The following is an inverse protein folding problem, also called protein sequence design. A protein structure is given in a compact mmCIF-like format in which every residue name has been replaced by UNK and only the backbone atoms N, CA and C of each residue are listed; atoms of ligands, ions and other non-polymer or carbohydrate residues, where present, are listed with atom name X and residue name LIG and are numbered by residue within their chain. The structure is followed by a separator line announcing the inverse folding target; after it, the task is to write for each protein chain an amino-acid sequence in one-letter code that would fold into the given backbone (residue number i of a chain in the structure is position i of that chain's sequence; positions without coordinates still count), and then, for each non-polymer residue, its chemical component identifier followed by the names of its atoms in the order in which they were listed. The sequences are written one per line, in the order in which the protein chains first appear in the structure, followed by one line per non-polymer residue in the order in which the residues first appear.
data_IF_925742553883
#
_entry.id   IF_925742553883
#
_cell.length_a   1.000
_cell.length_b   1.000
_cell.length_c   1.000
_cell.angle_alpha   90.00
_cell.angle_beta   90.00
_cell.angle_gamma   90.00
#
_symmetry.space_group_name_H-M   'P 1'
#
loop_
_entity.id
_entity.type
_entity.pdbx_description
1 polymer ?
#
# COMPACT_ATOMS: atom_id res chain seq x y z
N UNK A 1 -19.28 -23.43 29.63
CA UNK A 1 -18.00 -23.55 28.43
C UNK A 1 -18.81 -22.54 27.40
N UNK A 2 -18.45 -21.16 27.85
CA UNK A 2 -18.94 -19.84 26.28
C UNK A 2 -17.83 -19.89 25.42
N UNK A 3 -18.49 -20.55 24.32
CA UNK A 3 -17.64 -20.71 22.96
C UNK A 3 -17.88 -18.97 22.53
N UNK A 4 -16.71 -18.43 22.78
CA UNK A 4 -16.27 -16.72 22.45
C UNK A 4 -15.92 -17.38 20.78
N UNK A 5 -16.62 -17.24 19.97
CA UNK A 5 -16.55 -16.92 18.43
C UNK A 5 -15.91 -15.74 18.28
N UNK A 6 -14.58 -15.92 17.80
CA UNK A 6 -13.92 -14.71 17.62
C UNK A 6 -14.14 -14.63 16.31
N UNK A 7 -14.88 -13.40 16.19
CA UNK A 7 -15.19 -12.08 14.98
C UNK A 7 -13.69 -12.59 14.23
N UNK A 8 -13.70 -12.70 12.77
CA UNK A 8 -12.62 -12.59 11.85
C UNK A 8 -12.25 -11.12 12.16
N UNK A 9 -11.06 -10.65 12.21
CA UNK A 9 -9.96 -9.73 11.96
C UNK A 9 -9.51 -8.98 11.07
N UNK A 10 -10.79 -7.67 11.56
CA UNK A 10 -11.09 -7.08 10.11
C UNK A 10 -9.18 -6.41 9.82
N UNK A 11 -9.07 -6.56 8.26
CA UNK A 11 -7.79 -5.93 8.52
C UNK A 11 -8.35 -4.89 7.90
N UNK A 12 -7.34 -3.75 8.65
CA UNK A 12 -6.97 -2.24 8.17
C UNK A 12 -6.75 -1.96 6.88
N UNK A 13 -6.97 -0.77 6.14
CA UNK A 13 -6.33 -0.29 5.23
C UNK A 13 -5.67 0.73 5.86
N UNK A 14 -4.24 0.24 5.27
CA UNK A 14 -2.99 1.35 6.00
C UNK A 14 -2.56 2.70 4.88
N UNK A 15 -3.30 3.61 5.13
CA UNK A 15 -3.60 4.79 4.12
C UNK A 15 -2.22 6.36 4.72
N UNK A 16 -1.30 6.24 3.93
CA UNK A 16 -0.39 7.22 4.64
C UNK A 16 -1.02 8.38 4.95
N UNK A 17 -2.36 9.03 4.70
CA UNK A 17 -2.97 9.86 5.14
C UNK A 17 -4.27 9.93 6.05
N UNK A 18 -4.01 10.23 7.36
CA UNK A 18 -4.73 9.09 8.28
C UNK A 18 -6.33 10.20 7.96
N UNK A 19 -7.55 9.79 8.10
CA UNK A 19 -8.51 10.40 8.14
C UNK A 19 -8.95 11.41 8.46
N UNK A 20 -8.64 12.32 9.74
CA UNK A 20 -8.56 13.25 10.40
C UNK A 20 -7.56 14.45 9.97
N UNK A 21 -7.12 13.97 9.10
CA UNK A 21 -6.27 15.25 8.41
C UNK A 21 -7.23 15.46 7.22
N UNK A 22 -7.48 14.60 6.11
CA UNK A 22 -8.52 14.96 5.26
C UNK A 22 -9.99 16.07 5.93
N UNK A 23 -10.37 15.52 6.90
CA UNK A 23 -11.31 15.79 8.01
C UNK A 23 -11.28 17.37 7.53
N UNK A 24 -9.67 17.23 8.46
CA UNK A 24 -9.54 19.08 8.45
C UNK A 24 -9.46 19.60 7.69
N UNK A 25 -8.61 19.24 6.30
CA UNK A 25 -8.77 19.59 4.99
C UNK A 25 -10.18 20.53 4.50
N UNK A 26 -11.34 18.93 4.74
CA UNK A 26 -12.86 19.53 4.35
C UNK A 26 -13.51 20.40 5.30
N UNK A 27 -13.10 20.95 6.35
CA UNK A 27 -13.85 21.99 6.87
C UNK A 27 -13.13 23.20 6.69
N UNK A 28 -11.41 23.37 6.42
CA UNK A 28 -10.88 24.41 6.65
C UNK A 28 -10.55 24.89 5.48
N UNK A 29 -10.30 24.06 4.40
CA UNK A 29 -9.45 24.47 3.12
C UNK A 29 -10.51 25.15 1.83
N UNK A 30 -9.78 25.37 1.03
CA UNK A 30 -10.86 26.03 -0.03
C UNK A 30 -11.79 25.28 -0.96
N UNK A 31 -12.55 25.76 -1.58
CA UNK A 31 -13.53 25.27 -2.21
C UNK A 31 -13.12 23.73 -2.80
N UNK A 32 -12.24 23.78 -3.87
CA UNK A 32 -11.57 22.51 -4.53
C UNK A 32 -11.05 21.90 -3.82
N UNK A 33 -9.84 22.45 -2.21
CA UNK A 33 -9.22 21.74 -1.67
C UNK A 33 -10.34 20.38 -0.86
N UNK A 34 -11.83 20.96 0.07
CA UNK A 34 -12.91 20.30 0.32
C UNK A 34 -13.20 20.08 -0.49
N UNK A 35 -13.45 19.75 -1.97
CA UNK A 35 -13.79 18.86 -3.12
C UNK A 35 -12.89 17.23 -3.00
N UNK A 36 -11.89 17.54 -3.11
CA UNK A 36 -10.81 16.23 -3.17
C UNK A 36 -10.80 15.96 -1.88
N UNK A 37 -10.47 16.31 -0.76
CA UNK A 37 -10.38 15.55 0.24
C UNK A 37 -11.94 14.52 0.84
N UNK A 38 -13.34 15.36 0.67
CA UNK A 38 -14.03 14.48 0.23
C UNK A 38 -14.34 13.05 -0.85
N UNK A 39 -13.85 13.94 -1.63
CA UNK A 39 -13.70 12.64 -3.12
C UNK A 39 -12.79 11.45 -2.28
N UNK A 40 -11.18 11.88 -1.64
CA UNK A 40 -10.47 11.06 -1.11
C UNK A 40 -11.24 9.98 0.58
N UNK A 41 -11.85 10.53 0.95
CA UNK A 41 -12.23 10.15 1.91
C UNK A 41 -13.23 9.13 1.42
N UNK A 42 -14.09 9.35 0.93
CA UNK A 42 -15.06 8.30 0.48
C UNK A 42 -14.44 7.45 -0.81
N UNK A 43 -13.37 7.51 -1.17
CA UNK A 43 -12.47 6.51 -1.38
C UNK A 43 -11.93 5.75 -0.80
N UNK A 44 -11.82 6.20 0.45
CA UNK A 44 -10.64 5.59 1.86
C UNK A 44 -11.99 4.67 2.63
N UNK A 45 -13.35 5.30 2.71
CA UNK A 45 -14.08 4.73 3.41
C UNK A 45 -14.79 3.33 2.47
N UNK A 46 -15.09 3.21 1.26
CA UNK A 46 -15.44 2.14 0.34
C UNK A 46 -14.18 1.37 0.26
N UNK A 47 -12.86 1.49 0.20
CA UNK A 47 -11.71 0.73 0.47
C UNK A 47 -12.10 -0.11 1.73
N UNK A 48 -11.81 0.68 2.98
CA UNK A 48 -11.94 0.17 4.51
C UNK A 48 -13.18 -0.83 4.78
N UNK A 49 -14.18 -0.50 3.80
CA UNK A 49 -15.51 -1.41 3.44
C UNK A 49 -15.17 -2.65 2.81
N UNK A 50 -14.58 -2.50 1.88
CA UNK A 50 -14.25 -3.68 0.94
C UNK A 50 -13.20 -4.74 1.51
N UNK A 51 -12.15 -4.22 2.26
CA UNK A 51 -11.43 -5.16 3.08
C UNK A 51 -12.23 -5.98 4.03
N UNK A 52 -12.64 -5.37 5.07
CA UNK A 52 -13.46 -5.92 6.29
C UNK A 52 -14.16 -6.74 5.38
N UNK A 53 -15.06 -6.93 4.17
CA UNK A 53 -15.74 -7.65 3.85
C UNK A 53 -14.53 -8.94 3.03
N UNK A 54 -13.57 -8.71 2.89
CA UNK A 54 -12.31 -9.83 1.94
C UNK A 54 -11.93 -10.35 3.20
N UNK A 55 -11.75 -9.78 4.03
CA UNK A 55 -10.75 -10.47 5.73
C UNK A 55 -12.15 -11.57 6.38
N UNK A 56 -13.33 -11.44 6.07
CA UNK A 56 -14.42 -11.81 6.66
C UNK A 56 -14.98 -12.88 6.03
N UNK A 57 -14.25 -13.11 4.46
CA UNK A 57 -14.44 -14.12 3.30
C UNK A 57 -13.37 -14.98 3.28
N UNK A 58 -12.22 -14.46 3.51
CA UNK A 58 -11.02 -15.37 2.99
C UNK A 58 -10.33 -16.41 4.02
N UNK A 59 -10.25 -17.62 3.71
CA UNK A 59 -9.53 -18.55 4.71
C UNK A 59 -8.16 -17.55 4.76
N UNK A 60 -7.43 -18.49 6.09
CA UNK A 60 -5.75 -18.14 5.77
C UNK A 60 -4.68 -19.12 4.61
N UNK A 61 -4.53 -18.01 3.68
CA UNK A 61 -3.59 -18.53 2.55
C UNK A 61 -2.34 -19.06 3.71
N UNK A 62 -2.50 -21.11 2.91
CA UNK A 62 -1.21 -21.33 3.54
C UNK A 62 -0.46 -20.51 2.17
N UNK A 63 0.90 -20.77 2.82
CA UNK A 63 1.66 -20.27 2.41
C UNK A 63 2.20 -21.83 1.39
N UNK A 64 2.27 -21.95 0.21
CA UNK A 64 2.80 -22.97 -0.30
C UNK A 64 4.17 -22.91 -0.65
N UNK A 65 5.44 -24.24 -0.21
CA UNK A 65 6.02 -23.89 -0.33
C UNK A 65 6.50 -24.32 -1.57
N UNK A 66 7.29 -23.07 -2.32
CA UNK A 66 7.94 -23.10 -3.43
C UNK A 66 9.13 -24.14 -3.70
N UNK A 67 9.59 -24.85 -4.77
CA UNK A 67 10.90 -25.91 -4.84
C UNK A 67 12.25 -25.10 -4.67
N UNK A 68 13.41 -25.76 -4.93
CA UNK A 68 14.94 -24.82 -4.11
C UNK A 68 15.38 -24.11 -5.52
N UNK A 69 16.10 -22.83 -5.37
CA UNK A 69 17.24 -22.13 -5.35
C UNK A 69 17.29 -21.80 -7.10
N UNK A 70 16.21 -20.64 -7.30
CA UNK A 70 16.86 -19.48 -8.10
C UNK A 70 17.17 -18.60 -6.84
N UNK A 71 17.94 -17.60 -7.30
CA UNK A 71 18.45 -16.62 -6.33
C UNK A 71 17.59 -15.64 -6.11
N UNK A 72 16.66 -15.09 -4.82
CA UNK A 72 16.00 -14.54 -4.69
C UNK A 72 16.11 -12.95 -5.82
N UNK A 73 14.93 -12.53 -6.30
CA UNK A 73 14.76 -11.80 -7.30
C UNK A 73 13.57 -10.76 -7.63
N UNK A 74 13.38 -9.65 -7.32
CA UNK A 74 12.31 -8.92 -7.63
C UNK A 74 11.64 -9.12 -8.68
N UNK A 75 10.02 -8.97 -8.48
CA UNK A 75 8.83 -9.53 -9.70
C UNK A 75 8.00 -8.24 -9.44
N UNK A 76 8.19 -7.25 -10.07
CA UNK A 76 7.59 -6.43 -10.30
C UNK A 76 6.89 -5.76 -11.16
N UNK A 77 5.33 -5.45 -10.96
CA UNK A 77 4.38 -5.10 -12.46
C UNK A 77 3.78 -3.60 -12.21
N UNK A 78 3.96 -2.50 -12.39
CA UNK A 78 3.16 -1.00 -12.59
C UNK A 78 2.21 -1.21 -13.33
N UNK A 79 0.87 -0.62 -12.88
CA UNK A 79 -0.68 -0.76 -13.47
C UNK A 79 -0.30 0.83 -13.59
N UNK A 80 -1.13 1.30 -14.31
CA UNK A 80 -2.14 2.74 -14.43
C UNK A 80 -3.84 2.47 -14.53
N UNK A 81 -4.25 2.84 -13.23
CA UNK A 81 -5.61 2.85 -13.61
C UNK A 81 -6.49 4.12 -14.44
N UNK A 82 -5.65 4.87 -14.74
CA UNK A 82 -5.81 5.61 -15.76
C UNK A 82 -6.85 7.11 -15.15
N UNK A 83 -6.79 7.45 -14.32
CA UNK A 83 -7.44 8.40 -13.25
C UNK A 83 -9.15 7.62 -12.86
N UNK A 84 -9.04 6.30 -13.03
CA UNK A 84 -10.38 5.80 -12.49
C UNK A 84 -9.91 5.27 -10.79
N UNK A 85 -11.20 4.48 -10.80
CA UNK A 85 -10.75 3.53 -9.50
C UNK A 85 -10.75 2.01 -9.62
N UNK A 86 -10.38 1.67 -11.14
CA UNK A 86 -10.31 0.40 -10.99
C UNK A 86 -8.96 -0.31 -10.77
N UNK A 87 -8.92 -1.35 -10.14
CA UNK A 87 -7.48 -2.12 -9.96
C UNK A 87 -7.64 -3.26 -10.39
N UNK A 88 -6.07 -4.10 -10.99
CA UNK A 88 -5.22 -3.14 -10.79
C UNK A 88 -4.48 -2.19 -12.33
N UNK A 89 -6.06 -2.48 -12.88
CA UNK A 89 -5.63 -1.04 -14.25
C UNK A 89 -5.26 -1.82 -15.19
N UNK A 90 -4.45 -1.04 -16.31
CA UNK A 90 -3.79 -1.66 -17.17
C UNK A 90 -2.27 -1.33 -16.57
N UNK A 91 -1.35 -2.70 -17.27
CA UNK A 91 -0.23 -3.22 -17.18
C UNK A 91 0.94 -1.44 -17.79
N UNK A 92 1.31 -0.55 -17.33
CA UNK A 92 2.26 0.00 -17.25
C UNK A 92 4.12 -0.10 -17.58
N UNK A 93 4.37 -1.08 -16.79
CA UNK A 93 5.77 -1.52 -16.52
C UNK A 93 5.79 -2.45 -15.69
N UNK A 94 6.67 -3.83 -16.50
CA UNK A 94 7.14 -4.91 -16.12
C UNK A 94 8.36 -5.16 -15.77
N UNK A 95 8.42 -6.39 -14.79
CA UNK A 95 10.09 -6.49 -14.52
C UNK A 95 10.91 -6.49 -15.68
N UNK A 96 11.97 -5.85 -15.64
CA UNK A 96 13.20 -5.92 -16.75
C UNK A 96 13.00 -4.78 -17.61
N UNK A 97 11.43 -4.56 -17.63
CA UNK A 97 11.27 -3.30 -18.89
C UNK A 97 12.25 -2.08 -18.51
N UNK A 98 11.92 -1.25 -19.85
CA UNK A 98 12.68 0.41 -20.10
C UNK A 98 11.62 0.84 -18.83
N UNK A 99 12.27 2.26 -18.88
CA UNK A 99 11.20 3.33 -17.85
C UNK A 99 10.42 3.75 -19.01
N UNK A 100 8.90 3.78 -18.57
CA UNK A 100 7.91 4.38 -19.37
C UNK A 100 8.03 5.65 -20.15
N UNK A 101 8.77 6.70 -19.05
CA UNK A 101 8.41 8.37 -19.60
C UNK A 101 7.43 8.78 -18.73
N UNK A 102 6.92 8.15 -17.86
CA UNK A 102 5.47 8.52 -17.16
C UNK A 102 6.61 8.68 -15.48
N UNK A 103 6.61 9.78 -14.24
CA UNK A 103 7.74 9.88 -13.58
C UNK A 103 6.64 8.78 -12.16
N UNK A 104 5.15 8.96 -12.12
CA UNK A 104 4.60 7.85 -11.51
C UNK A 104 4.85 6.52 -11.48
N UNK A 105 4.83 6.21 -13.17
CA UNK A 105 5.07 4.79 -13.01
C UNK A 105 6.95 4.34 -12.91
N UNK A 106 7.88 5.24 -13.27
CA UNK A 106 9.07 5.11 -13.26
C UNK A 106 9.32 5.11 -11.61
N UNK A 107 9.22 6.07 -10.55
CA UNK A 107 9.23 5.96 -9.29
C UNK A 107 8.59 5.02 -8.62
N UNK A 108 7.39 4.05 -8.93
CA UNK A 108 6.61 3.35 -8.26
C UNK A 108 7.50 2.27 -8.62
N UNK A 109 7.65 2.03 -9.64
CA UNK A 109 9.19 0.62 -9.89
C UNK A 109 10.32 0.90 -9.42
N UNK A 110 11.02 1.94 -9.41
CA UNK A 110 12.24 2.27 -8.81
C UNK A 110 12.10 1.83 -6.82
N UNK A 111 11.14 2.62 -6.29
CA UNK A 111 10.37 2.15 -5.37
C UNK A 111 10.40 1.55 -4.75
N UNK A 112 9.41 0.23 -5.89
CA UNK A 112 9.04 -1.17 -4.79
C UNK A 112 10.39 -1.94 -5.32
N UNK A 113 11.34 -1.63 -6.29
CA UNK A 113 12.40 -2.68 -6.19
C UNK A 113 13.49 -1.95 -5.08
N UNK A 114 14.01 -0.45 -4.65
CA UNK A 114 14.75 -0.41 -3.27
C UNK A 114 14.32 -0.94 -1.88
N UNK A 115 12.24 -1.24 -2.02
CA UNK A 115 12.15 -1.92 -0.30
C UNK A 115 12.49 -3.32 -0.79
N UNK A 116 12.71 -4.10 -1.75
CA UNK A 116 12.63 -5.40 -1.50
C UNK A 116 14.11 -5.22 -1.54
N UNK A 117 14.74 -4.76 -2.28
CA UNK A 117 16.33 -5.12 -2.49
C UNK A 117 17.06 -4.54 -0.88
N UNK A 118 16.14 -3.70 0.12
CA UNK A 118 16.53 -3.43 1.31
C UNK A 118 16.18 -4.65 1.94
N UNK A 119 15.03 -4.99 2.03
CA UNK A 119 14.35 -6.67 3.03
C UNK A 119 15.21 -7.79 2.63
N UNK A 120 15.59 -8.00 1.49
CA UNK A 120 16.91 -9.06 0.59
C UNK A 120 17.91 -9.02 1.25
N UNK A 121 18.84 -7.74 1.42
CA UNK A 121 20.03 -7.52 1.56
C UNK A 121 20.34 -7.40 2.83
N UNK A 122 19.58 -6.65 3.90
CA UNK A 122 19.72 -6.33 5.17
C UNK A 122 19.22 -7.42 6.17
N UNK A 123 17.78 -8.05 5.78
CA UNK A 123 17.14 -8.79 6.79
C UNK A 123 17.03 -10.19 6.13
N UNK A 124 17.52 -10.70 4.70
CA UNK A 124 17.63 -11.83 4.23
C UNK A 124 16.37 -12.25 3.95
N UNK A 125 15.13 -11.27 3.61
CA UNK A 125 13.95 -12.03 3.64
C UNK A 125 13.66 -11.51 1.99
N UNK A 126 13.38 -12.88 1.56
CA UNK A 126 12.60 -12.94 0.37
C UNK A 126 11.12 -12.24 -0.16
N UNK A 127 10.97 -10.99 -0.20
CA UNK A 127 9.76 -10.01 -0.31
C UNK A 127 8.90 -9.82 0.79
N UNK A 128 7.82 -9.23 0.59
CA UNK A 128 6.99 -9.10 1.35
C UNK A 128 6.57 -10.27 2.27
N UNK A 129 6.07 -11.68 2.12
CA UNK A 129 5.72 -12.58 2.45
C UNK A 129 7.01 -13.66 3.12
N UNK A 130 8.03 -13.10 2.60
CA UNK A 130 9.33 -14.39 2.54
C UNK A 130 8.90 -15.58 1.73
N UNK A 131 8.56 -15.40 0.83
CA UNK A 131 8.37 -16.54 -0.23
C UNK A 131 8.48 -15.73 -1.85
N UNK A 132 8.76 -14.50 -2.04
CA UNK A 132 8.81 -13.93 -3.06
C UNK A 132 8.01 -13.60 -3.44
N UNK A 133 6.83 -12.92 -3.13
CA UNK A 133 5.54 -12.56 -2.95
C UNK A 133 6.05 -11.32 -4.20
N UNK A 134 5.15 -11.15 -5.67
CA UNK A 134 5.14 -10.50 -6.55
C UNK A 134 4.63 -9.30 -6.01
N UNK A 135 5.50 -7.69 -6.29
CA UNK A 135 4.73 -6.29 -6.06
C UNK A 135 4.45 -5.57 -6.87
N UNK A 136 3.06 -5.61 -6.78
CA UNK A 136 2.74 -4.77 -7.80
C UNK A 136 1.89 -3.81 -7.06
N UNK A 137 1.87 -2.60 -8.13
CA UNK A 137 1.53 -1.01 -7.41
C UNK A 137 0.87 -0.51 -9.00
N UNK A 138 -0.22 0.12 -8.88
CA UNK A 138 -1.23 0.87 -9.63
C UNK A 138 -0.64 2.52 -9.33
N UNK A 139 -0.35 3.30 -10.14
CA UNK A 139 -0.46 4.68 -10.37
C UNK A 139 -1.72 5.63 -10.64
N UNK A 140 -1.58 6.72 -10.68
CA UNK A 140 -3.09 7.14 -11.44
C UNK A 140 -4.56 7.07 -10.42
N UNK A 141 -4.44 6.69 -9.68
CA UNK A 141 -5.81 6.08 -9.06
C UNK A 141 -6.67 6.78 -8.70
N UNK A 142 -7.81 7.10 -8.96
CA UNK A 142 -9.07 8.30 -8.87
C UNK A 142 -8.44 9.50 -9.79
N UNK A 143 -9.22 10.91 -9.77
CA UNK A 143 -9.28 12.07 -9.77
C UNK A 143 -8.32 13.11 -8.60
N UNK A 144 -7.15 13.20 -9.07
CA UNK A 144 -6.77 14.05 -7.60
C UNK A 144 -6.93 13.17 -6.30
N UNK A 145 -6.91 11.93 -6.35
CA UNK A 145 -6.78 10.73 -5.18
C UNK A 145 -5.80 11.71 -3.89
N UNK A 146 -6.19 12.07 -2.63
CA UNK A 146 -4.53 12.43 -1.97
C UNK A 146 -4.27 11.60 -1.39
N UNK A 147 -3.96 10.23 -1.45
CA UNK A 147 -3.58 8.97 -0.52
C UNK A 147 -2.98 8.20 -1.37
N UNK A 148 -2.13 7.13 -0.92
CA UNK A 148 -1.26 6.15 -1.12
C UNK A 148 -1.56 4.90 -0.26
N UNK A 149 -1.72 3.68 -0.47
CA UNK A 149 -1.89 2.88 0.43
C UNK A 149 -1.79 1.61 -0.26
N UNK A 150 -1.50 0.14 0.93
CA UNK A 150 -1.48 -0.76 0.53
C UNK A 150 -2.18 -1.57 0.90
N UNK A 151 -2.99 -2.65 -0.23
CA UNK A 151 -4.16 -3.22 -0.40
C UNK A 151 -3.98 -4.54 0.52
N UNK A 152 -3.41 -5.61 1.09
CA UNK A 152 -2.90 -6.78 0.91
C UNK A 152 -2.76 -7.68 -0.31
N UNK A 153 -2.81 -6.80 -1.22
CA UNK A 153 -1.87 -7.57 -2.77
C UNK A 153 -1.67 -6.82 -3.31
N UNK A 154 -1.40 -5.15 -3.74
CA UNK A 154 -0.39 -4.25 -4.23
C UNK A 154 -0.52 -2.64 -2.92
N UNK A 155 -0.01 -2.13 -3.89
CA UNK A 155 -0.11 -0.48 -3.35
C UNK A 155 -0.92 0.01 -4.82
N UNK A 156 -1.35 1.29 -3.97
CA UNK A 156 -2.32 1.80 -4.82
C UNK A 156 -1.55 3.51 -4.63
N UNK A 157 -1.64 4.28 -6.05
CA UNK A 157 -1.28 5.86 -5.81
C UNK A 157 -1.76 6.63 -6.46
N UNK A 158 -1.98 7.61 -5.11
CA UNK A 158 -2.93 8.97 -6.20
C UNK A 158 -2.17 10.21 -6.25
N UNK A 159 -2.29 10.29 -7.38
CA UNK A 159 -1.91 11.54 -8.08
C UNK A 159 -1.75 12.89 -7.16
N UNK A 160 -2.20 13.10 -6.22
CA UNK A 160 -2.35 14.41 -5.79
C UNK A 160 -3.01 15.04 -6.43
N UNK A 161 -3.28 16.08 -5.43
CA UNK A 161 -4.33 17.50 -5.83
C UNK A 161 -3.11 18.30 -6.73
N UNK A 162 -2.10 18.43 -6.49
CA UNK A 162 -0.95 19.25 -6.98
C UNK A 162 -0.91 20.77 -6.33
N UNK A 163 -1.52 20.74 -5.11
CA UNK A 163 -1.65 21.91 -4.30
C UNK A 163 -1.20 21.96 -2.90
N UNK A 164 -1.83 21.07 -2.61
CA UNK A 164 -1.63 20.20 -0.94
C UNK A 164 -0.57 19.01 -0.92
N UNK A 165 -0.85 18.24 -2.07
CA UNK A 165 -0.09 17.10 -2.18
C UNK A 165 0.94 17.07 -3.81
N UNK A 166 1.56 16.57 -3.52
CA UNK A 166 2.58 16.01 -5.11
C UNK A 166 1.89 14.14 -5.07
N UNK A 167 2.12 14.06 -6.20
CA UNK A 167 2.12 12.62 -6.71
C UNK A 167 2.71 11.73 -5.79
N UNK A 168 2.11 10.64 -5.02
CA UNK A 168 2.59 9.74 -3.95
C UNK A 168 3.49 8.89 -4.02
N UNK A 169 3.90 8.80 -5.60
CA UNK A 169 4.97 8.19 -5.91
C UNK A 169 6.58 9.13 -5.65
N UNK A 170 6.47 10.15 -5.34
CA UNK A 170 7.47 10.83 -5.42
C UNK A 170 8.40 10.75 -3.91
N UNK A 171 8.03 10.17 -2.91
CA UNK A 171 8.87 9.94 -1.20
C UNK A 171 8.79 8.51 -1.84
N UNK A 172 10.25 8.09 -1.28
CA UNK A 172 10.88 6.47 -1.34
C UNK A 172 9.87 6.21 0.48
N UNK A 173 10.21 6.76 1.50
CA UNK A 173 10.12 6.81 2.39
C UNK A 173 8.59 6.06 2.39
N UNK A 174 7.47 6.68 2.34
CA UNK A 174 5.98 6.60 1.77
C UNK A 174 5.78 5.26 1.40
N UNK A 175 6.92 4.69 -0.11
CA UNK A 175 6.33 3.72 -0.16
C UNK A 175 6.55 2.32 0.13
N UNK A 176 8.00 2.34 1.18
CA UNK A 176 8.56 1.74 1.97
C UNK A 176 7.48 1.24 3.40
N UNK A 177 7.28 2.72 3.85
CA UNK A 177 5.81 2.41 4.90
C UNK A 177 5.30 1.43 4.84
N UNK A 178 4.38 1.94 3.36
CA UNK A 178 3.08 1.14 3.25
C UNK A 178 3.37 -0.30 2.91
N UNK A 179 4.50 -0.94 1.96
CA UNK A 179 4.69 -2.02 1.32
C UNK A 179 5.22 -2.66 3.01
N UNK A 180 5.48 -2.17 3.98
CA UNK A 180 6.04 -2.27 5.21
C UNK A 180 4.82 -2.99 6.48
N UNK A 181 3.75 -2.52 6.26
CA UNK A 181 2.64 -2.91 6.38
C UNK A 181 2.09 -4.19 6.27
N UNK A 182 2.52 -4.55 4.78
CA UNK A 182 2.44 -5.99 3.99
C UNK A 182 3.46 -6.83 4.65
N UNK A 183 4.43 -6.22 5.36
CA UNK A 183 5.44 -7.03 6.04
C UNK A 183 4.89 -7.43 7.29
N UNK A 184 4.39 -6.58 8.17
CA UNK A 184 3.52 -6.83 9.01
C UNK A 184 2.33 -7.67 8.88
N UNK A 185 1.51 -7.38 8.25
CA UNK A 185 0.74 -8.25 7.63
C UNK A 185 1.02 -10.36 7.68
N UNK A 186 2.28 -10.38 7.25
CA UNK A 186 2.69 -11.60 7.08
C UNK A 186 3.36 -12.39 8.71
N UNK A 187 3.68 -11.18 9.13
CA UNK A 187 4.71 -11.67 10.39
C UNK A 187 3.50 -11.29 11.70
N UNK A 188 4.01 -10.51 12.45
CA UNK A 188 3.40 -10.03 13.63
C UNK A 188 1.80 -9.81 13.83
N UNK A 189 1.22 -9.65 12.34
CA UNK A 189 -0.46 -9.53 12.27
C UNK A 189 -1.33 -8.61 13.10
N UNK A 190 -0.16 -7.36 13.73
CA UNK A 190 -0.67 -6.42 14.51
C UNK A 190 -1.79 -5.71 14.22
N UNK A 191 -2.96 -5.87 15.03
CA UNK A 191 -4.56 -5.77 15.25
C UNK A 191 -4.01 -4.04 14.78
N UNK A 192 -5.20 -3.20 13.89
CA UNK A 192 -4.67 -1.67 13.67
C UNK A 192 -5.72 -0.97 14.61
N UNK A 193 -5.57 -1.43 16.24
CA UNK A 193 -6.77 -0.68 16.98
C UNK A 193 -5.62 -0.51 17.87
N UNK A 194 -5.48 1.25 18.80
CA UNK A 194 -4.82 0.97 20.39
C UNK A 194 -3.69 0.97 19.57
N UNK A 195 -2.64 0.26 21.03
CA UNK A 195 -1.31 0.78 20.86
C UNK A 195 -0.62 -0.28 19.97
N UNK A 196 -1.28 -1.80 19.43
CA UNK A 196 -1.09 -2.45 18.50
C UNK A 196 -1.17 -1.90 16.65
N UNK A 197 -2.03 -0.97 16.59
CA UNK A 197 -2.19 0.17 16.07
C UNK A 197 -1.47 0.73 15.54
N UNK A 198 -0.83 2.02 16.94
CA UNK A 198 0.20 2.69 16.86
C UNK A 198 1.91 2.11 16.28
N UNK A 199 1.80 0.79 17.12
CA UNK A 199 3.31 0.17 16.88
C UNK A 199 3.33 -0.37 15.05
N UNK A 200 2.02 -0.64 14.66
CA UNK A 200 2.20 -1.06 13.29
C UNK A 200 2.66 0.07 12.13
N UNK A 201 1.86 1.11 13.04
CA UNK A 201 2.41 2.82 12.00
C UNK A 201 3.95 2.80 12.48
N UNK A 202 4.35 2.71 13.22
CA UNK A 202 5.76 3.22 14.05
C UNK A 202 6.38 2.16 13.69
N UNK A 203 6.19 0.95 13.24
CA UNK A 203 7.38 -0.05 12.42
C UNK A 203 6.81 0.04 11.07
N UNK A 204 6.03 0.72 10.01
CA UNK A 204 6.13 1.40 8.67
C UNK A 204 6.72 2.37 8.82
N UNK A 205 7.14 3.36 9.90
CA UNK A 205 7.69 4.47 9.37
C UNK A 205 9.50 4.63 9.48
N UNK A 206 9.73 3.65 10.56
CA UNK A 206 11.07 3.20 11.24
C UNK A 206 11.28 2.48 9.36
N UNK A 207 11.11 1.42 9.04
CA UNK A 207 11.21 0.71 7.96
C UNK A 207 11.59 1.69 6.96
N UNK A 208 10.19 2.30 6.72
CA UNK A 208 10.38 3.72 5.11
C UNK A 208 11.66 4.69 5.41
N UNK A 209 11.93 4.95 6.80
CA UNK A 209 13.04 5.79 6.48
C UNK A 209 14.56 4.82 6.58
N UNK A 210 14.58 3.59 6.57
CA UNK A 210 15.65 2.58 6.78
C UNK A 210 15.51 2.60 5.36
N UNK A 211 14.53 2.59 4.26
CA UNK A 211 14.61 2.44 3.14
C UNK A 211 15.54 3.18 2.37
N UNK A 212 15.27 5.04 2.74
CA UNK A 212 15.72 5.93 1.95
C UNK A 212 16.74 6.46 2.05
#
# INVERSE_FOLDING_TARGET
MCNHFRLGRARSIYCILPPHMLTEIAKNGSPQQRSHAIDTLSADHSFRQFRAVQAATLAPKRVAAMPAATAPSAHRTIYTANQTETLPGTAARAEGAPKSNDPCVDEAYDGLGATFEFYLEIYHRNSIDNAGMPLLGTVHYGNNYDNAFWNSQQMVFGGGDGTLFNRFTIALDVIGHELTHGVTEHTAQLAYSGQPGALNESVSDVFGSLIK
#
